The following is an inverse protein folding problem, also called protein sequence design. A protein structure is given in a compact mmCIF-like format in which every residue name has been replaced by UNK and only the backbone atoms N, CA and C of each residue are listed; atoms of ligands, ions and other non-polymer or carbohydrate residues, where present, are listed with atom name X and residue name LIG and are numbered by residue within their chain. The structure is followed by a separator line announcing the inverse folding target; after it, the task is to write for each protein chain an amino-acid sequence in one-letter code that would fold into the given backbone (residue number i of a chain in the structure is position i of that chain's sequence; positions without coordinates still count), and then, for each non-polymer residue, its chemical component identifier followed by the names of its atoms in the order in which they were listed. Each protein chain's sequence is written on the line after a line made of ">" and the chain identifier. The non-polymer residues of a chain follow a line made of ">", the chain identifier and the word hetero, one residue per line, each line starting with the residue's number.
data_IF_383948583126
#
_entry.id   IF_383948583126
#
_cell.length_a   1.000
_cell.length_b   1.000
_cell.length_c   1.000
_cell.angle_alpha   90.00
_cell.angle_beta   90.00
_cell.angle_gamma   90.00
#
_symmetry.space_group_name_H-M   'P 1'
#
loop_
_entity.id
_entity.type
_entity.pdbx_description
1 polymer ?
#
# COMPACT_ATOMS: atom_id res chain seq x y z
N UNK A 1 4.38 -0.47 -22.13
CA UNK A 1 3.75 -0.32 -20.44
C UNK A 1 2.65 -0.92 -20.56
N UNK A 2 2.04 -1.89 -19.80
CA UNK A 2 0.55 -2.59 -20.10
C UNK A 2 -0.48 -1.37 -19.20
N UNK A 3 -1.43 -1.65 -19.34
CA UNK A 3 -2.60 -1.17 -18.24
C UNK A 3 -2.08 -1.72 -16.56
N UNK A 4 -1.95 -2.78 -16.39
CA UNK A 4 -1.44 -3.04 -15.33
C UNK A 4 -0.13 -2.06 -14.57
N UNK A 5 1.07 -2.26 -15.57
CA UNK A 5 2.16 -1.51 -15.12
C UNK A 5 1.86 0.17 -14.76
N UNK A 6 1.07 0.88 -15.56
CA UNK A 6 0.21 2.10 -15.03
C UNK A 6 -0.39 1.84 -13.86
N UNK A 7 -1.48 0.93 -13.74
CA UNK A 7 -2.04 1.07 -12.35
C UNK A 7 -1.00 0.82 -11.15
N UNK A 8 0.23 -0.01 -11.13
CA UNK A 8 0.92 -0.46 -10.15
C UNK A 8 2.04 1.50 -10.15
N UNK A 9 2.26 1.61 -10.77
CA UNK A 9 2.89 3.00 -11.27
C UNK A 9 2.06 3.93 -10.30
N UNK A 10 0.79 3.95 -10.48
CA UNK A 10 -0.28 4.77 -9.82
C UNK A 10 -0.66 4.22 -8.44
N UNK A 11 -0.25 3.47 -7.84
CA UNK A 11 -0.38 2.97 -6.66
C UNK A 11 1.03 3.18 -5.89
N UNK A 12 2.10 3.44 -6.76
CA UNK A 12 3.29 3.35 -6.05
C UNK A 12 3.58 4.98 -5.83
N UNK A 13 3.06 5.82 -6.85
CA UNK A 13 2.71 7.13 -6.39
C UNK A 13 2.17 7.73 -5.63
N UNK A 14 0.80 7.07 -5.05
CA UNK A 14 -0.18 7.04 -4.06
C UNK A 14 0.55 6.77 -2.54
N UNK A 15 1.43 5.49 -2.67
CA UNK A 15 2.05 5.27 -1.44
C UNK A 15 3.49 6.05 -1.06
N UNK A 16 4.05 6.75 -2.09
CA UNK A 16 5.04 7.79 -1.76
C UNK A 16 4.28 9.01 -1.04
N UNK A 17 3.44 9.69 -1.46
CA UNK A 17 2.37 10.74 -1.37
C UNK A 17 2.33 10.58 -0.04
N UNK A 18 0.80 9.69 0.24
CA UNK A 18 1.13 9.09 1.27
C UNK A 18 1.51 8.95 3.00
N UNK A 19 3.34 8.74 2.61
CA UNK A 19 4.20 9.25 3.34
C UNK A 19 5.29 10.20 3.19
N UNK A 20 4.61 11.05 2.70
CA UNK A 20 5.04 12.52 2.66
C UNK A 20 4.94 12.79 4.48
N UNK A 21 6.12 13.32 4.68
CA UNK A 21 6.84 13.97 6.34
C UNK A 21 5.41 15.83 6.11
N UNK A 22 4.91 15.87 7.18
CA UNK A 22 4.35 16.75 7.27
C UNK A 22 4.40 17.91 8.17
N UNK A 23 3.51 18.99 8.55
CA UNK A 23 3.75 20.52 9.77
C UNK A 23 2.80 19.59 10.64
N UNK A 24 3.44 19.20 11.74
CA UNK A 24 2.34 19.07 12.92
C UNK A 24 1.22 19.72 12.66
N UNK A 25 -0.06 19.75 13.24
CA UNK A 25 -1.32 20.72 13.30
C UNK A 25 -0.79 21.57 14.42
N UNK A 26 -0.10 21.20 15.54
CA UNK A 26 -0.13 22.20 16.26
C UNK A 26 0.96 23.20 16.04
N UNK A 27 2.14 23.21 14.97
CA UNK A 27 3.11 24.03 14.72
C UNK A 27 2.73 25.14 13.68
N UNK A 28 1.94 24.00 12.71
CA UNK A 28 0.68 25.34 11.37
C UNK A 28 -0.02 26.20 11.86
N UNK A 29 0.33 26.38 13.74
CA UNK A 29 -0.39 27.56 13.81
C UNK A 29 0.08 29.11 13.53
N UNK A 30 -0.39 29.99 13.28
CA UNK A 30 0.21 31.36 13.44
C UNK A 30 1.46 31.89 14.59
N UNK A 31 2.78 32.07 14.17
CA UNK A 31 3.61 32.26 15.23
C UNK A 31 3.05 33.31 16.21
N UNK A 32 3.38 33.32 17.04
CA UNK A 32 3.06 33.92 18.80
C UNK A 32 4.15 35.01 18.36
N UNK A 33 3.42 35.72 18.56
CA UNK A 33 4.90 37.58 18.63
C UNK A 33 5.07 37.79 20.12
N UNK A 34 6.29 38.20 20.15
CA UNK A 34 6.67 38.61 21.46
C UNK A 34 6.37 40.07 22.12
N UNK A 35 6.40 40.62 23.12
CA UNK A 35 5.73 41.75 23.46
C UNK A 35 6.41 43.01 22.73
N UNK A 36 7.05 42.85 22.07
CA UNK A 36 7.41 43.95 20.51
C UNK A 36 6.73 43.57 19.47
N UNK A 37 5.71 42.41 19.28
CA UNK A 37 5.48 42.23 18.06
C UNK A 37 5.79 41.71 17.28
N UNK A 38 7.28 41.22 17.30
CA UNK A 38 7.96 40.30 16.60
C UNK A 38 7.57 38.83 16.60
N UNK A 39 7.43 38.03 15.65
CA UNK A 39 7.46 36.59 15.80
C UNK A 39 8.47 35.84 16.50
N UNK A 40 8.06 35.40 17.14
CA UNK A 40 8.88 34.11 17.98
C UNK A 40 9.16 33.31 17.09
N UNK A 41 10.28 32.70 16.92
CA UNK A 41 10.94 31.35 15.64
C UNK A 41 10.43 30.13 17.17
N UNK A 42 9.45 29.96 16.11
CA UNK A 42 8.87 28.11 16.80
C UNK A 42 9.72 26.99 15.61
N UNK A 43 10.27 26.12 16.37
CA UNK A 43 10.54 24.92 15.25
C UNK A 43 9.60 24.55 14.40
N UNK A 44 9.36 24.44 13.23
CA UNK A 44 8.36 23.60 12.87
C UNK A 44 8.90 21.92 13.22
N UNK A 45 7.68 21.53 14.39
CA UNK A 45 7.93 19.97 14.24
C UNK A 45 6.93 19.51 13.10
N UNK A 46 7.69 18.71 12.65
CA UNK A 46 7.57 17.74 11.53
C UNK A 46 7.14 16.13 12.08
N UNK A 47 5.72 15.87 11.63
CA UNK A 47 5.31 14.51 11.59
C UNK A 47 6.15 13.67 10.41
N UNK A 48 6.54 12.75 10.99
CA UNK A 48 7.54 12.02 10.17
C UNK A 48 6.41 10.72 9.89
N UNK A 49 6.43 9.97 8.37
CA UNK A 49 5.30 9.01 7.84
C UNK A 49 5.78 8.22 7.45
N UNK A 50 6.15 7.13 7.87
CA UNK A 50 6.45 5.66 7.22
C UNK A 50 5.70 5.34 6.01
N UNK A 51 6.57 4.40 5.48
CA UNK A 51 5.87 4.25 4.30
C UNK A 51 4.56 3.37 4.42
N UNK A 52 3.53 3.76 3.91
CA UNK A 52 2.48 2.67 4.23
C UNK A 52 2.27 1.19 3.53
N UNK A 53 2.89 0.97 3.12
CA UNK A 53 3.48 -0.17 2.44
C UNK A 53 4.95 -0.42 0.62
N UNK A 54 5.26 -1.20 0.90
CA UNK A 54 6.53 -1.52 -0.18
C UNK A 54 6.01 -3.11 -1.07
N UNK A 55 6.03 -2.07 -2.15
CA UNK A 55 6.28 -3.38 -3.29
C UNK A 55 7.65 -3.65 -3.86
N UNK A 56 7.31 -4.93 -3.90
CA UNK A 56 8.76 -5.84 -4.26
C UNK A 56 8.38 -6.72 -5.03
N UNK A 57 9.37 -6.34 -5.86
CA UNK A 57 9.74 -7.25 -7.17
C UNK A 57 10.27 -8.73 -6.73
N UNK A 58 9.34 -9.84 -7.09
CA UNK A 58 9.62 -11.05 -6.28
C UNK A 58 9.85 -12.20 -7.53
N UNK A 59 9.68 -13.29 -7.37
CA UNK A 59 10.34 -14.52 -8.39
C UNK A 59 8.84 -15.12 -7.90
N UNK A 60 7.56 -15.55 -8.20
CA UNK A 60 6.73 -16.46 -7.77
C UNK A 60 6.49 -17.71 -7.90
N UNK A 61 7.61 -18.67 -8.28
CA UNK A 61 7.80 -19.51 -7.63
C UNK A 61 8.76 -19.42 -6.85
N UNK A 62 9.45 -18.81 -6.22
CA UNK A 62 10.42 -18.75 -4.90
C UNK A 62 9.49 -18.66 -3.64
N UNK A 63 10.00 -19.13 -2.97
CA UNK A 63 9.63 -18.63 -1.27
C UNK A 63 9.67 -17.11 -1.25
N UNK A 64 8.92 -16.62 -0.24
CA UNK A 64 8.65 -14.77 -0.09
C UNK A 64 9.91 -15.23 0.90
N UNK A 65 10.51 -13.52 1.49
CA UNK A 65 11.39 -13.59 2.59
C UNK A 65 10.18 -13.26 3.46
N UNK A 66 11.18 -13.81 5.04
CA UNK A 66 10.53 -13.74 6.10
C UNK A 66 11.23 -12.62 7.31
N UNK A 67 12.71 -11.54 6.62
CA UNK A 67 13.07 -10.63 7.58
C UNK A 67 12.89 -9.32 6.84
N UNK A 68 11.57 -9.03 8.04
CA UNK A 68 10.75 -7.82 7.77
C UNK A 68 9.72 -8.00 9.03
N UNK A 69 9.64 -6.35 9.72
CA UNK A 69 9.50 -6.12 11.10
C UNK A 69 7.27 -6.45 10.50
N UNK A 70 7.43 -7.17 11.73
CA UNK A 70 5.86 -7.45 11.58
C UNK A 70 4.56 -6.28 11.73
N UNK A 71 5.14 -5.16 11.61
CA UNK A 71 4.47 -3.88 11.22
C UNK A 71 4.47 -3.58 9.55
N UNK A 72 5.84 -3.85 9.10
CA UNK A 72 5.84 -3.58 7.90
C UNK A 72 4.55 -4.44 6.95
N UNK A 73 4.65 -3.75 5.77
CA UNK A 73 3.68 -4.28 4.59
C UNK A 73 4.02 -4.10 3.34
N UNK A 74 5.26 -5.49 3.29
CA UNK A 74 5.52 -6.10 1.89
C UNK A 74 4.07 -6.46 0.99
N UNK A 75 4.13 -6.14 -0.33
CA UNK A 75 3.34 -6.28 -1.02
C UNK A 75 4.43 -6.93 -2.49
N UNK A 76 4.24 -8.12 -2.57
CA UNK A 76 4.99 -8.75 -3.42
C UNK A 76 4.43 -8.89 -5.45
N UNK A 77 5.00 -8.56 -5.93
CA UNK A 77 4.49 -8.37 -6.98
C UNK A 77 5.87 -8.70 -8.24
N UNK A 78 5.10 -9.40 -9.46
CA UNK A 78 6.06 -10.03 -10.49
C UNK A 78 7.02 -9.01 -11.17
N UNK A 79 8.51 -9.35 -11.11
CA UNK A 79 9.44 -8.45 -11.86
C UNK A 79 9.09 -8.07 -12.97
N UNK A 80 8.29 -8.79 -13.91
CA UNK A 80 7.46 -8.31 -15.43
C UNK A 80 6.57 -7.12 -14.97
N UNK A 81 5.66 -7.61 -14.04
CA UNK A 81 4.67 -5.81 -14.01
C UNK A 81 5.59 -5.14 -13.02
N UNK A 82 6.28 -5.43 -12.18
CA UNK A 82 7.30 -4.36 -11.98
C UNK A 82 8.38 -3.52 -12.75
N UNK A 83 9.08 -4.33 -13.77
CA UNK A 83 10.04 -3.58 -15.01
C UNK A 83 9.64 -2.24 -14.73
N UNK A 84 9.09 -1.43 -15.42
CA UNK A 84 8.46 -0.44 -15.71
C UNK A 84 8.89 0.81 -14.76
N UNK A 85 8.39 0.04 -13.06
CA UNK A 85 8.63 1.60 -11.98
C UNK A 85 10.03 2.09 -11.15
N UNK A 86 11.11 1.29 -11.69
CA UNK A 86 12.55 1.72 -11.45
C UNK A 86 12.51 1.67 -9.86
N UNK A 87 11.99 0.65 -9.16
CA UNK A 87 11.74 0.48 -7.91
C UNK A 87 13.71 0.51 -7.61
N UNK A 88 13.90 1.01 -6.46
CA UNK A 88 14.82 0.96 -5.23
C UNK A 88 15.09 -0.30 -5.10
N UNK A 89 16.32 -0.87 -5.50
CA UNK A 89 17.33 -2.36 -5.13
C UNK A 89 17.13 -3.09 -4.13
N UNK A 90 16.96 -2.06 -2.91
CA UNK A 90 16.27 -2.73 -1.90
C UNK A 90 15.12 -1.55 -1.16
N UNK A 91 14.56 -2.72 -0.56
CA UNK A 91 13.21 -2.21 0.24
C UNK A 91 13.47 -2.09 1.43
N UNK A 92 12.67 -0.72 1.76
CA UNK A 92 12.83 -0.77 3.51
C UNK A 92 11.92 -1.66 4.39
N UNK A 93 12.44 -2.73 4.91
CA UNK A 93 11.22 -3.80 5.53
C UNK A 93 11.29 -3.19 7.09
N UNK A 94 11.95 -2.38 7.76
CA UNK A 94 12.36 -2.13 9.22
C UNK A 94 10.81 -1.63 9.67
N UNK A 95 10.84 -1.44 11.05
CA UNK A 95 9.49 -0.78 11.32
C UNK A 95 8.78 0.38 10.79
N UNK A 96 7.78 0.65 10.35
CA UNK A 96 7.30 1.57 9.75
C UNK A 96 7.24 3.29 10.63
N UNK A 97 7.60 4.24 10.75
CA UNK A 97 7.90 4.92 11.27
C UNK A 97 6.02 6.19 11.57
N UNK A 98 5.45 5.95 12.43
CA UNK A 98 4.19 6.55 12.81
C UNK A 98 2.88 5.62 11.89
N UNK A 99 3.31 5.00 11.67
CA UNK A 99 2.32 3.67 10.92
C UNK A 99 2.27 2.15 10.99
N UNK A 100 2.16 2.37 12.38
CA UNK A 100 2.24 0.96 12.78
C UNK A 100 1.14 0.09 12.30
N UNK A 101 -0.06 -1.02 12.54
CA UNK A 101 -0.99 -1.85 12.28
C UNK A 101 -1.24 -2.28 11.16
N UNK A 102 -0.47 -3.02 10.17
CA UNK A 102 -0.15 -3.18 9.16
C UNK A 102 -1.66 -4.38 8.29
N UNK A 103 -2.31 -4.83 9.60
CA UNK A 103 -3.65 -4.91 9.03
C UNK A 103 -4.43 -3.63 8.75
N UNK A 104 -5.03 -2.67 9.93
CA UNK A 104 -5.54 -1.94 9.35
C UNK A 104 -5.12 -1.18 7.88
N UNK A 105 -3.74 -1.18 7.71
CA UNK A 105 -3.06 -0.28 6.21
C UNK A 105 -4.13 -1.46 5.43
N UNK A 106 -3.51 -2.99 5.32
CA UNK A 106 -4.06 -3.51 4.53
C UNK A 106 -5.76 -3.48 4.16
N UNK A 107 -6.00 -3.52 4.99
CA UNK A 107 -7.41 -3.15 4.83
C UNK A 107 -8.23 -2.12 4.77
N UNK A 108 -7.32 -0.57 4.63
CA UNK A 108 -7.35 0.56 3.92
C UNK A 108 -7.15 0.42 2.95
N UNK A 109 -6.06 -0.17 2.15
CA UNK A 109 -5.75 -0.26 0.12
C UNK A 109 -6.83 -1.39 -0.14
N UNK A 110 -7.28 -2.80 0.07
CA UNK A 110 -8.58 -3.14 -0.02
C UNK A 110 -10.05 -2.12 -0.07
N UNK A 111 -10.27 -1.60 0.88
CA UNK A 111 -11.45 -1.10 1.05
C UNK A 111 -11.68 -0.42 0.00
N UNK A 112 -10.63 1.10 -0.23
CA UNK A 112 -10.39 2.05 -1.22
C UNK A 112 -10.22 1.15 -2.69
N UNK A 113 -9.45 0.17 -3.08
CA UNK A 113 -9.86 -0.37 -4.22
C UNK A 113 -11.27 -1.13 -4.73
N UNK A 114 -11.80 -1.68 -3.37
CA UNK A 114 -13.20 -2.23 -3.48
C UNK A 114 -14.23 -0.87 -4.03
N UNK A 115 -13.97 0.11 -3.71
CA UNK A 115 -14.70 1.47 -3.80
C UNK A 115 -14.15 1.86 -5.09
N UNK A 116 -13.33 2.08 -5.37
CA UNK A 116 -12.19 2.33 -6.86
C UNK A 116 -12.98 1.35 -8.37
N UNK A 117 -13.49 0.04 -7.31
CA UNK A 117 -14.02 -0.87 -8.40
C UNK A 117 -15.44 -0.57 -8.71
N UNK A 118 -16.09 -0.24 -7.27
CA UNK A 118 -17.52 -0.05 -7.49
C UNK A 118 -17.81 1.33 -8.20
N UNK A 119 -16.58 2.50 -8.21
CA UNK A 119 -17.27 3.74 -8.23
C UNK A 119 -17.11 4.00 -10.03
N UNK A 120 -18.60 3.47 -10.25
CA UNK A 120 -19.26 4.36 -11.36
C UNK A 120 -19.33 6.22 -11.79
N UNK A 121 -18.71 6.42 -12.83
CA UNK A 121 -18.40 7.78 -13.02
C UNK A 121 -19.17 9.03 -12.61
N UNK A 122 -20.52 8.00 -12.40
CA UNK A 122 -21.82 9.09 -11.77
C UNK A 122 -22.01 9.18 -10.10
N UNK A 123 -21.02 7.76 -9.51
CA UNK A 123 -21.08 8.28 -8.12
C UNK A 123 -20.21 9.53 -6.98
N UNK A 124 -21.24 10.51 -6.35
CA UNK A 124 -20.42 11.09 -5.49
C UNK A 124 -19.04 11.65 -5.98
N UNK A 125 -19.07 12.87 -6.04
CA UNK A 125 -17.88 13.45 -6.46
C UNK A 125 -16.94 13.88 -5.71
N UNK A 126 -16.98 13.47 -3.97
CA UNK A 126 -16.06 13.30 -3.03
C UNK A 126 -15.44 11.69 -2.86
N UNK A 127 -16.31 10.91 -3.57
CA UNK A 127 -15.72 9.61 -3.55
C UNK A 127 -14.57 9.23 -4.64
N UNK A 128 -14.97 10.16 -6.19
CA UNK A 128 -14.26 9.76 -7.15
C UNK A 128 -12.63 10.59 -7.07
N UNK A 129 -13.08 12.00 -6.21
CA UNK A 129 -11.33 12.89 -5.96
C UNK A 129 -10.37 11.87 -5.45
N UNK A 130 -10.26 10.67 -5.00
CA UNK A 130 -8.81 10.13 -5.04
C UNK A 130 -8.79 9.25 -6.26
N UNK A 131 -9.13 9.25 -6.91
CA UNK A 131 -9.25 8.21 -8.37
C UNK A 131 -8.67 6.84 -8.18
N UNK A 132 -9.05 5.78 -7.41
CA UNK A 132 -8.54 4.92 -7.02
C UNK A 132 -9.29 3.82 -8.35
N UNK A 133 -10.09 4.31 -9.01
CA UNK A 133 -10.58 3.36 -10.26
C UNK A 133 -8.86 3.33 -11.45
N UNK A 134 -8.05 4.28 -11.38
CA UNK A 134 -6.84 4.04 -11.91
C UNK A 134 -5.49 3.11 -11.26
N UNK A 135 -5.93 2.53 -9.65
CA UNK A 135 -4.88 1.99 -9.71
C UNK A 135 -5.51 0.25 -8.81
N UNK A 136 -6.60 0.07 -9.46
CA UNK A 136 -7.07 -1.42 -8.86
C UNK A 136 -5.92 -2.39 -9.07
N UNK A 137 -5.81 -3.11 -7.87
CA UNK A 137 -5.25 -4.38 -8.17
C UNK A 137 -5.81 -5.91 -7.71
N UNK A 138 -5.30 -6.65 -8.17
CA UNK A 138 -5.72 -7.87 -7.20
C UNK A 138 -4.83 -7.92 -6.37
N UNK A 139 -5.34 -8.46 -4.98
CA UNK A 139 -5.07 -8.55 -4.29
C UNK A 139 -4.83 -9.93 -3.17
N UNK A 140 -3.87 -10.85 -2.80
CA UNK A 140 -4.15 -11.94 -2.49
C UNK A 140 -3.09 -12.44 -1.27
N UNK A 141 -3.88 -13.00 -0.36
CA UNK A 141 -3.20 -12.90 1.10
C UNK A 141 -2.27 -14.35 0.90
N UNK A 142 -0.82 -14.28 1.49
CA UNK A 142 -0.21 -15.71 1.92
C UNK A 142 -0.30 -15.95 3.04
N UNK A 143 -0.85 -17.07 3.80
CA UNK A 143 -0.70 -17.30 4.90
C UNK A 143 0.28 -17.95 5.60
N UNK A 144 1.06 -18.70 4.78
CA UNK A 144 2.57 -18.98 5.40
C UNK A 144 3.99 -18.60 4.92
N UNK A 145 4.81 -18.67 5.61
CA UNK A 145 5.85 -18.45 4.65
C UNK A 145 6.86 -19.31 4.11
N UNK A 146 6.11 -20.61 4.25
CA UNK A 146 6.70 -22.11 3.66
C UNK A 146 6.19 -22.26 2.05
N UNK A 147 5.19 -21.34 2.10
CA UNK A 147 3.97 -21.44 0.67
C UNK A 147 4.54 -20.48 -0.46
N UNK A 148 5.15 -21.07 -1.85
CA UNK A 148 4.91 -20.23 -2.49
C UNK A 148 4.33 -18.86 -3.38
N UNK A 149 4.28 -18.30 -3.85
CA UNK A 149 3.51 -17.03 -4.22
C UNK A 149 1.99 -17.06 -5.15
N UNK A 150 2.89 -18.32 -6.09
CA UNK A 150 2.16 -18.75 -7.05
C UNK A 150 0.97 -20.31 -6.56
N UNK A 151 2.04 -20.66 -5.52
CA UNK A 151 0.27 -21.60 -4.83
C UNK A 151 -0.41 -20.68 -3.80
N UNK A 152 -0.25 -19.33 -3.33
CA UNK A 152 -0.75 -18.43 -2.62
C UNK A 152 -2.02 -18.36 -3.73
N UNK A 153 -1.29 -17.93 -5.06
CA UNK A 153 -2.31 -17.23 -5.98
C UNK A 153 -3.59 -18.40 -6.10
N UNK A 154 -3.27 -19.84 -6.38
CA UNK A 154 -4.02 -20.87 -7.00
C UNK A 154 -4.98 -20.93 -6.00
N UNK A 155 -4.67 -21.15 -4.61
CA UNK A 155 -5.32 -21.67 -3.27
C UNK A 155 -6.22 -20.28 -3.15
N UNK A 156 -5.95 -19.28 -3.93
CA UNK A 156 -6.66 -18.08 -3.61
C UNK A 156 -7.95 -17.96 -4.91
N UNK A 157 -7.91 -18.83 -5.97
CA UNK A 157 -8.89 -18.97 -6.84
C UNK A 157 -8.37 -18.03 -8.20
N UNK A 158 -7.05 -17.15 -8.19
CA UNK A 158 -6.96 -16.11 -8.81
C UNK A 158 -5.77 -16.64 -10.09
N UNK A 159 -5.48 -17.55 -9.90
CA UNK A 159 -4.75 -17.76 -11.44
C UNK A 159 -5.05 -17.06 -12.69
N UNK A 160 -6.59 -16.84 -13.27
CA UNK A 160 -7.19 -16.61 -14.17
C UNK A 160 -7.35 -14.82 -14.15
N UNK A 161 -6.63 -14.28 -13.10
CA UNK A 161 -6.48 -12.67 -13.12
C UNK A 161 -6.01 -12.19 -14.66
N UNK A 162 -6.44 -11.16 -15.49
CA UNK A 162 -5.73 -10.57 -16.63
C UNK A 162 -4.56 -9.76 -16.03
N UNK A 163 -3.62 -10.01 -16.31
CA UNK A 163 -2.03 -10.06 -15.41
C UNK A 163 -1.86 -8.44 -16.33
N UNK A 164 -2.67 -8.25 -17.78
CA UNK A 164 -2.45 -7.20 -19.12
C UNK A 164 -3.25 -5.94 -17.88
N UNK A 165 -4.66 -5.92 -17.33
CA UNK A 165 -5.12 -5.43 -17.16
C UNK A 165 -5.32 -4.87 -15.57
N UNK A 166 -4.67 -6.10 -14.57
CA UNK A 166 -4.74 -5.67 -13.21
C UNK A 166 -2.82 -6.35 -13.03
N UNK A 167 -2.57 -5.43 -11.79
CA UNK A 167 -1.73 -6.03 -11.34
C UNK A 167 -1.83 -7.12 -10.27
N UNK A 168 -0.79 -7.95 -9.89
CA UNK A 168 -0.97 -8.83 -9.01
C UNK A 168 -0.26 -8.64 -7.43
N UNK A 169 -1.00 -8.71 -6.59
CA UNK A 169 -0.20 -7.84 -5.48
C UNK A 169 -0.28 -9.59 -4.49
N UNK A 170 0.63 -9.94 -3.57
CA UNK A 170 0.57 -10.85 -2.88
C UNK A 170 1.39 -10.39 -1.71
N UNK A 171 0.17 -10.37 -0.82
CA UNK A 171 0.82 -10.00 0.67
C UNK A 171 0.97 -11.18 1.78
N UNK A 172 1.70 -10.84 2.62
CA UNK A 172 1.94 -12.16 3.72
C UNK A 172 1.01 -11.30 4.81
N UNK A 173 0.06 -12.37 5.28
CA UNK A 173 -0.94 -12.48 6.13
C UNK A 173 -0.29 -13.64 7.08
N UNK A 174 0.50 -14.65 7.22
CA UNK A 174 1.01 -15.13 8.15
C UNK A 174 1.32 -14.33 9.52
N UNK A 175 2.00 -13.04 9.41
CA UNK A 175 2.39 -13.00 10.93
C UNK A 175 1.45 -11.83 11.37
N UNK A 176 0.08 -11.62 10.77
CA UNK A 176 -0.93 -11.29 11.44
C UNK A 176 -1.90 -11.97 12.56
N UNK A 177 -2.81 -11.59 13.36
CA UNK A 177 -3.59 -12.60 14.08
C UNK A 177 -4.69 -13.31 13.56
N UNK A 178 -5.35 -14.12 14.01
CA UNK A 178 -6.33 -14.74 13.02
C UNK A 178 -7.53 -13.34 13.46
N UNK A 179 -8.00 -12.95 14.14
CA UNK A 179 -8.74 -11.83 14.35
C UNK A 179 -8.49 -10.94 13.54
N UNK A 180 -7.83 -10.18 12.80
CA UNK A 180 -7.04 -9.67 11.72
C UNK A 180 -7.12 -9.73 10.26
N UNK A 181 -6.48 -11.38 9.93
CA UNK A 181 -7.05 -11.94 8.97
C UNK A 181 -8.42 -12.33 8.54
N UNK A 182 -9.54 -12.70 9.70
CA UNK A 182 -10.45 -13.08 9.58
C UNK A 182 -11.69 -11.46 8.93
N UNK A 183 -10.57 -10.43 9.29
CA UNK A 183 -11.12 -8.94 9.33
C UNK A 183 -11.02 -8.03 7.57
N UNK A 184 -10.09 -9.23 7.12
CA UNK A 184 -9.37 -8.48 5.70
C UNK A 184 -10.51 -9.68 4.78
N UNK A 185 -10.85 -8.59 3.69
CA UNK A 185 -11.44 -8.96 2.72
C UNK A 185 -10.43 -9.55 1.44
N UNK A 186 -10.23 -10.68 1.38
CA UNK A 186 -9.45 -11.12 0.73
C UNK A 186 -9.43 -12.63 0.39
N UNK A 187 -9.30 -12.89 -1.09
CA UNK A 187 -8.71 -12.57 -1.98
C UNK A 187 -9.53 -11.24 -2.31
N UNK A 188 -8.78 -10.07 -3.22
CA UNK A 188 -9.55 -8.90 -3.55
C UNK A 188 -9.27 -9.48 -5.28
N UNK A 189 -9.86 -9.70 -5.79
CA UNK A 189 -10.16 -9.45 -7.13
C UNK A 189 -11.07 -8.50 -8.03
N UNK A 190 -10.60 -7.69 -9.08
CA UNK A 190 -11.44 -6.78 -10.18
C UNK A 190 -12.22 -7.48 -10.81
N UNK A 191 -13.35 -7.48 -11.11
CA UNK A 191 -14.56 -7.47 -11.82
C UNK A 191 -14.45 -6.40 -13.58
#
# INVERSE_FOLDING_TARGET
>A
MTRAQERLAALSRWLDKSSASYPSPVSAREPKRNWFGRPIPHPIEMVVVGRYAEILPWDFATLPTSDFDRQALPLFVSHEQAEPLNLPPVADLSPPAGQGRAADRLQMIVGKMEDGARTRPALAPWRADEGWQDRLCAIVGIPSPDMSLTDAVDAAGASNVNLDAFPLLVVPTWHLTAKERASLRLPFIPS
#
